data_IF_732971874602
#
_entry.id   IF_732971874602
#
_cell.length_a   1.000
_cell.length_b   1.000
_cell.length_c   1.000
_cell.angle_alpha   90.00
_cell.angle_beta   90.00
_cell.angle_gamma   90.00
#
_symmetry.space_group_name_H-M   'P 1'
#
loop_
_entity.id
_entity.type
_entity.pdbx_description
1 polymer ?
#
# COMPACT_ATOMS: atom_id res chain seq x y z
N UNK A 1 3.16 80.40 28.53
CA UNK A 1 2.09 79.58 26.59
C UNK A 1 2.92 77.95 26.62
N UNK A 2 1.28 77.87 27.25
CA UNK A 2 1.28 76.23 27.23
C UNK A 2 1.06 75.47 26.63
N UNK A 3 2.51 74.72 26.72
CA UNK A 3 2.62 73.05 25.37
C UNK A 3 1.91 72.04 25.93
N UNK A 4 0.67 72.11 25.20
CA UNK A 4 -0.21 71.26 24.84
C UNK A 4 0.62 70.14 24.86
N UNK A 5 0.36 68.61 25.03
CA UNK A 5 0.90 67.49 24.76
C UNK A 5 0.41 66.69 23.04
N UNK A 6 1.14 66.16 22.27
CA UNK A 6 0.40 65.84 20.74
C UNK A 6 -0.13 65.25 21.12
N UNK A 7 -1.76 65.21 20.18
CA UNK A 7 -2.75 64.42 20.12
C UNK A 7 -2.46 62.99 19.40
N UNK A 8 -1.62 62.73 18.72
CA UNK A 8 -1.15 61.49 17.77
C UNK A 8 -0.20 60.05 18.81
N UNK A 9 -0.69 59.95 19.82
CA UNK A 9 -0.44 58.52 20.51
C UNK A 9 -1.18 57.55 20.81
N UNK A 10 -2.16 57.68 19.79
CA UNK A 10 -2.96 56.86 19.98
C UNK A 10 -3.68 55.85 19.14
N UNK A 11 -3.22 55.46 18.01
CA UNK A 11 -3.06 54.68 17.12
C UNK A 11 -3.54 53.13 17.39
N UNK A 12 -4.76 52.68 17.45
CA UNK A 12 -5.52 51.52 17.76
C UNK A 12 -4.15 49.76 17.07
N UNK A 13 -3.63 49.81 17.99
CA UNK A 13 -2.78 47.97 18.05
C UNK A 13 -3.58 47.33 16.90
N UNK A 14 -3.68 47.11 15.47
CA UNK A 14 -4.61 46.59 14.68
C UNK A 14 -4.45 45.18 15.62
N UNK A 15 -5.35 44.95 16.11
CA UNK A 15 -5.47 43.10 16.85
C UNK A 15 -6.11 42.61 15.53
N UNK A 16 -5.43 41.21 15.04
CA UNK A 16 -5.49 40.46 14.28
C UNK A 16 -6.28 39.60 14.77
N UNK A 17 -7.58 39.52 14.34
CA UNK A 17 -8.49 39.01 14.11
C UNK A 17 -8.44 37.27 14.36
N UNK A 18 -8.42 36.31 15.39
CA UNK A 18 -8.21 35.52 15.09
C UNK A 18 -9.12 34.66 13.61
N UNK A 19 -8.17 33.65 12.95
CA UNK A 19 -8.73 33.27 11.69
C UNK A 19 -9.86 32.36 12.31
N UNK A 20 -11.20 32.67 11.41
CA UNK A 20 -11.90 31.23 11.21
C UNK A 20 -11.13 29.83 10.57
N UNK A 21 -11.92 28.37 11.51
CA UNK A 21 -11.43 27.52 10.66
C UNK A 21 -11.76 27.26 9.30
N UNK A 22 -12.90 27.66 8.73
CA UNK A 22 -12.27 27.94 7.34
C UNK A 22 -11.15 28.94 6.66
N UNK A 23 -10.78 29.84 7.22
CA UNK A 23 -9.87 30.69 6.55
C UNK A 23 -8.14 29.60 7.10
N UNK A 24 -8.12 29.17 8.37
CA UNK A 24 -7.44 28.04 8.48
C UNK A 24 -6.77 26.85 7.73
N UNK A 25 -8.32 26.77 7.11
CA UNK A 25 -8.25 25.56 6.30
C UNK A 25 -7.86 25.59 4.76
N UNK A 26 -7.77 26.89 4.45
CA UNK A 26 -7.51 27.55 3.11
C UNK A 26 -6.12 27.75 3.23
N UNK A 27 -5.84 28.16 4.36
CA UNK A 27 -4.09 28.39 3.94
C UNK A 27 -2.94 26.99 4.41
N UNK A 28 -4.31 26.51 5.28
CA UNK A 28 -3.48 24.97 4.95
C UNK A 28 -3.64 24.20 3.54
N UNK A 29 -4.32 24.27 3.14
CA UNK A 29 -4.37 24.02 1.64
C UNK A 29 -3.45 24.66 0.46
N UNK A 30 -3.37 25.92 0.83
CA UNK A 30 -3.01 26.60 0.08
C UNK A 30 -1.20 26.21 0.17
N UNK A 31 -0.68 26.23 1.47
CA UNK A 31 0.64 25.57 2.57
C UNK A 31 0.68 24.20 1.10
N UNK A 32 -0.15 23.55 1.41
CA UNK A 32 0.26 22.09 0.48
C UNK A 32 0.33 21.74 -0.58
N UNK A 33 -0.02 23.13 -1.38
CA UNK A 33 -0.49 23.52 -2.79
C UNK A 33 0.96 23.99 -3.18
N UNK A 34 1.54 24.96 -2.34
CA UNK A 34 2.81 25.46 -2.45
C UNK A 34 4.04 24.38 -2.56
N UNK A 35 3.38 23.58 -1.83
CA UNK A 35 4.62 22.51 -1.30
C UNK A 35 4.89 21.64 -2.28
N UNK A 36 3.80 21.27 -2.51
CA UNK A 36 3.80 20.15 -3.38
C UNK A 36 4.17 20.78 -5.43
N UNK A 37 4.36 21.69 -5.35
CA UNK A 37 4.29 22.66 -6.28
C UNK A 37 6.12 22.91 -5.78
N UNK A 38 6.65 23.27 -4.64
CA UNK A 38 7.75 23.33 -5.18
C UNK A 38 9.03 21.84 -4.96
N UNK A 39 8.21 20.76 -5.17
CA UNK A 39 8.97 19.27 -5.06
C UNK A 39 9.12 19.29 -6.71
N UNK A 40 11.28 19.30 -6.76
CA UNK A 40 11.40 19.09 -7.91
C UNK A 40 11.55 17.83 -7.91
N UNK A 41 10.89 17.02 -8.59
CA UNK A 41 11.18 15.80 -8.92
C UNK A 41 12.19 15.02 -9.46
N UNK A 42 13.08 16.03 -10.20
CA UNK A 42 14.06 15.52 -10.22
C UNK A 42 15.42 15.27 -9.55
N UNK A 43 15.21 15.60 -8.10
CA UNK A 43 15.71 15.40 -7.04
C UNK A 43 15.68 13.62 -6.47
N UNK A 44 14.52 13.34 -6.80
CA UNK A 44 14.21 11.54 -7.08
C UNK A 44 14.53 10.86 -8.05
N UNK A 45 15.36 11.18 -8.98
CA UNK A 45 15.43 10.67 -9.68
C UNK A 45 17.17 10.09 -9.84
N UNK A 46 16.73 8.58 -9.40
CA UNK A 46 18.15 7.79 -9.38
C UNK A 46 18.75 7.34 -10.77
N UNK A 47 18.49 7.64 -11.59
CA UNK A 47 18.56 7.19 -13.08
C UNK A 47 18.68 5.80 -13.30
N UNK A 48 18.36 4.97 -14.72
CA UNK A 48 17.95 3.86 -14.85
C UNK A 48 19.01 2.50 -13.69
N UNK A 49 18.05 1.28 -13.47
CA UNK A 49 18.44 0.51 -12.62
C UNK A 49 19.21 -0.60 -13.39
N UNK A 50 20.26 -0.14 -14.15
CA UNK A 50 21.53 -0.83 -14.96
C UNK A 50 22.66 -1.14 -14.45
N UNK A 51 23.30 -0.84 -13.43
CA UNK A 51 24.26 -1.50 -13.04
C UNK A 51 24.53 -2.66 -12.63
N UNK A 52 25.27 -3.69 -12.49
CA UNK A 52 25.14 -4.97 -12.48
C UNK A 52 26.37 -5.22 -11.25
N UNK A 53 25.99 -6.05 -9.94
CA UNK A 53 26.62 -6.36 -8.72
C UNK A 53 27.11 -7.52 -9.56
N UNK A 54 29.24 -7.45 -9.59
CA UNK A 54 29.50 -8.07 -9.76
C UNK A 54 29.81 -9.79 -9.08
N UNK A 55 29.44 -9.43 -7.43
CA UNK A 55 29.08 -10.31 -6.69
C UNK A 55 27.94 -11.35 -7.01
N UNK A 56 26.48 -10.63 -6.67
CA UNK A 56 25.38 -11.18 -6.90
C UNK A 56 24.63 -10.80 -7.79
N UNK A 57 25.31 -10.15 -8.86
CA UNK A 57 24.68 -9.79 -10.05
C UNK A 57 23.05 -9.11 -10.12
N UNK A 58 22.76 -8.61 -8.77
CA UNK A 58 21.62 -7.89 -8.27
C UNK A 58 22.25 -6.35 -9.54
N UNK A 59 20.84 -6.01 -9.96
CA UNK A 59 20.64 -4.40 -10.37
C UNK A 59 20.63 -3.23 -9.63
N UNK A 60 21.10 -2.12 -9.62
CA UNK A 60 20.99 -1.31 -8.87
C UNK A 60 21.50 0.40 -9.55
N UNK A 61 20.62 1.26 -8.96
CA UNK A 61 21.30 2.50 -9.45
C UNK A 61 22.64 3.11 -9.00
N UNK A 62 22.87 4.14 -9.47
CA UNK A 62 24.59 4.63 -9.88
C UNK A 62 24.47 5.27 -8.04
N UNK A 63 26.00 4.76 -7.58
CA UNK A 63 26.18 5.06 -6.24
C UNK A 63 25.70 4.48 -4.93
N UNK A 64 24.67 3.11 -5.52
CA UNK A 64 23.76 2.31 -4.51
C UNK A 64 24.73 0.66 -4.58
N UNK A 65 25.39 0.62 -3.88
CA UNK A 65 26.55 -0.40 -3.89
C UNK A 65 26.18 -1.62 -2.46
N UNK A 66 25.20 -1.29 -1.98
CA UNK A 66 24.79 -2.24 -0.96
C UNK A 66 23.99 -3.56 -0.85
N UNK A 67 23.93 -4.33 -2.00
CA UNK A 67 23.65 -5.49 -2.25
C UNK A 67 23.48 -6.59 -1.78
N UNK A 68 24.88 -6.98 -1.17
CA UNK A 68 25.69 -8.62 -1.14
C UNK A 68 26.75 -7.77 0.06
N UNK A 69 26.75 -6.55 0.22
CA UNK A 69 27.90 -6.01 0.81
C UNK A 69 29.50 -6.74 0.65
N UNK A 70 29.33 -5.78 -0.44
CA UNK A 70 31.20 -6.42 -1.33
C UNK A 70 31.46 -7.74 -1.45
N UNK A 71 29.95 -8.53 -1.51
CA UNK A 71 30.48 -10.11 -1.33
C UNK A 71 30.23 -10.72 -0.31
N UNK A 72 30.28 -9.80 1.21
CA UNK A 72 30.19 -10.86 2.45
C UNK A 72 29.03 -11.44 2.07
N UNK A 73 27.87 -10.98 1.71
CA UNK A 73 26.64 -11.92 2.23
C UNK A 73 26.23 -12.64 0.19
N UNK A 74 26.33 -13.95 1.05
CA UNK A 74 25.51 -14.74 -0.11
C UNK A 74 24.06 -14.94 -0.54
N UNK A 75 23.61 -13.74 -0.99
CA UNK A 75 21.82 -14.41 -1.09
C UNK A 75 21.68 -15.46 -2.45
N UNK A 76 20.52 -16.28 -1.65
CA UNK A 76 20.43 -16.99 -2.43
C UNK A 76 19.90 -17.40 -3.61
N UNK A 77 19.76 -17.26 -4.64
CA UNK A 77 18.69 -17.09 -5.90
C UNK A 77 17.29 -17.52 -5.41
N UNK A 78 16.31 -16.96 -5.77
CA UNK A 78 14.54 -17.04 -5.48
C UNK A 78 14.59 -18.50 -5.45
N UNK A 79 13.80 -19.76 -5.13
CA UNK A 79 13.66 -20.61 -5.43
C UNK A 79 12.59 -20.45 -6.70
N UNK A 80 11.99 -21.31 -7.24
CA UNK A 80 11.21 -21.43 -8.14
C UNK A 80 9.81 -22.51 -7.53
N UNK A 81 8.94 -21.16 -7.94
CA UNK A 81 7.77 -21.54 -7.92
C UNK A 81 6.88 -22.66 -8.07
N UNK A 82 6.30 -23.27 -7.78
CA UNK A 82 6.07 -24.41 -7.86
C UNK A 82 4.76 -24.24 -9.17
N UNK A 83 4.43 -25.43 -9.46
CA UNK A 83 3.69 -25.37 -10.64
C UNK A 83 1.82 -25.57 -9.97
N UNK A 84 1.03 -24.52 -10.45
CA UNK A 84 0.89 -23.69 -11.27
C UNK A 84 1.37 -22.57 -11.51
N UNK A 85 2.06 -22.02 -10.24
CA UNK A 85 2.10 -20.47 -10.22
C UNK A 85 3.03 -20.27 -10.76
N UNK A 86 4.11 -20.91 -11.00
CA UNK A 86 5.21 -20.77 -11.86
C UNK A 86 5.12 -19.88 -13.07
N UNK A 87 3.89 -21.15 -14.20
CA UNK A 87 3.62 -21.24 -15.39
C UNK A 87 2.74 -19.87 -14.98
N UNK A 88 1.77 -19.43 -14.62
CA UNK A 88 0.80 -18.57 -13.92
C UNK A 88 1.32 -17.21 -13.76
N UNK A 89 2.48 -17.19 -13.29
CA UNK A 89 3.27 -15.75 -13.05
C UNK A 89 4.62 -15.54 -14.05
N UNK A 90 4.95 -16.43 -14.48
CA UNK A 90 6.08 -16.09 -15.08
C UNK A 90 6.23 -16.57 -16.68
N UNK A 91 5.04 -17.13 -17.35
CA UNK A 91 5.39 -17.71 -18.34
C UNK A 91 3.78 -16.93 -19.63
N UNK A 92 4.31 -16.15 -20.33
CA UNK A 92 3.72 -14.84 -20.90
C UNK A 92 2.99 -15.42 -21.89
N UNK A 93 2.87 -16.97 -22.25
CA UNK A 93 2.26 -18.06 -23.42
C UNK A 93 1.02 -18.61 -22.80
N UNK A 94 0.96 -18.67 -21.26
CA UNK A 94 0.07 -19.28 -20.77
C UNK A 94 -1.36 -18.89 -20.40
N UNK A 95 -2.20 -19.76 -21.13
CA UNK A 95 -3.83 -19.28 -21.35
C UNK A 95 -4.54 -18.12 -20.07
N UNK A 96 -4.24 -19.40 -19.02
CA UNK A 96 -4.84 -18.60 -17.97
C UNK A 96 -4.20 -17.77 -17.13
N UNK A 97 -3.18 -16.84 -17.73
CA UNK A 97 -1.87 -15.49 -17.18
C UNK A 97 -2.98 -14.49 -16.78
N UNK A 98 -3.44 -13.79 -17.88
CA UNK A 98 -4.20 -12.48 -17.33
C UNK A 98 -5.38 -12.98 -16.85
N UNK A 99 -5.97 -13.94 -16.45
CA UNK A 99 -6.66 -13.97 -15.59
C UNK A 99 -6.41 -14.77 -14.12
N UNK A 100 -5.33 -14.64 -13.80
CA UNK A 100 -4.73 -15.01 -12.59
C UNK A 100 -4.46 -13.84 -12.01
N UNK A 101 -4.01 -12.86 -13.00
CA UNK A 101 -2.99 -11.53 -12.69
C UNK A 101 -3.65 -10.59 -12.46
N UNK A 102 -4.95 -10.84 -13.57
CA UNK A 102 -6.39 -9.56 -13.07
C UNK A 102 -6.86 -10.17 -11.17
N UNK A 103 -6.92 -11.33 -11.16
CA UNK A 103 -7.30 -11.73 -10.12
C UNK A 103 -6.73 -12.00 -8.87
N UNK A 104 -4.97 -11.71 -9.18
CA UNK A 104 -4.13 -11.96 -7.89
C UNK A 104 -4.50 -12.00 -6.64
N UNK A 105 -4.93 -10.65 -6.42
CA UNK A 105 -5.91 -10.26 -4.98
C UNK A 105 -6.70 -11.40 -4.65
N UNK A 106 -7.76 -11.92 -4.94
CA UNK A 106 -8.98 -12.21 -4.95
C UNK A 106 -8.34 -13.85 -4.46
N UNK A 107 -7.33 -14.33 -4.96
CA UNK A 107 -6.57 -15.18 -4.92
C UNK A 107 -5.93 -15.26 -3.75
N UNK A 108 -4.93 -14.43 -3.73
CA UNK A 108 -4.09 -14.56 -2.30
C UNK A 108 -5.25 -13.75 -0.96
N UNK A 109 -6.58 -13.10 -0.89
CA UNK A 109 -7.77 -13.13 -0.08
C UNK A 109 -8.31 -14.40 0.60
N UNK A 110 -8.40 -14.87 -0.89
CA UNK A 110 -9.18 -16.40 -0.45
C UNK A 110 -7.94 -17.40 0.36
N UNK A 111 -6.73 -17.42 0.58
CA UNK A 111 -5.89 -18.05 1.30
C UNK A 111 -5.08 -17.33 2.64
N UNK A 112 -5.84 -15.92 2.78
CA UNK A 112 -5.61 -15.00 4.03
C UNK A 112 -5.97 -15.98 5.52
N UNK A 113 -4.86 -16.04 6.26
CA UNK A 113 -5.36 -16.76 7.64
C UNK A 113 -5.25 -15.64 8.73
N UNK A 114 -5.28 -14.26 8.08
CA UNK A 114 -5.49 -13.45 9.13
C UNK A 114 -6.05 -12.35 8.41
N UNK A 115 -6.33 -11.28 8.79
CA UNK A 115 -7.25 -9.78 8.39
C UNK A 115 -6.83 -8.77 9.33
N UNK A 116 -6.72 -7.75 9.08
CA UNK A 116 -6.78 -6.42 10.02
C UNK A 116 -7.77 -5.45 9.30
N UNK A 117 -8.34 -4.86 10.42
CA UNK A 117 -9.62 -3.52 10.34
C UNK A 117 -8.70 -2.39 10.08
N UNK A 118 -9.24 -1.48 9.00
CA UNK A 118 -8.73 -0.17 9.07
C UNK A 118 -9.94 0.76 8.46
N UNK A 119 -10.04 1.99 8.68
CA UNK A 119 -10.84 2.62 8.52
C UNK A 119 -10.27 3.18 6.77
N UNK A 120 -11.38 3.23 5.74
CA UNK A 120 -11.33 2.83 4.50
C UNK A 120 -11.27 4.68 4.31
N UNK A 121 -10.82 5.71 4.07
CA UNK A 121 -10.54 6.46 3.29
C UNK A 121 -10.46 6.24 1.81
N UNK A 122 -11.24 7.15 1.31
CA UNK A 122 -11.62 6.63 -0.62
C UNK A 122 -10.48 8.30 -1.04
N UNK A 123 -9.33 7.15 -1.42
CA UNK A 123 -8.23 8.10 -2.22
C UNK A 123 -8.30 8.41 -3.26
N UNK A 124 -7.61 9.31 -3.86
CA UNK A 124 -8.13 9.56 -5.27
C UNK A 124 -7.83 8.87 -6.19
N UNK A 125 -8.29 9.24 -7.64
CA UNK A 125 -8.42 8.04 -8.38
C UNK A 125 -7.20 7.30 -9.03
N UNK A 126 -6.12 8.49 -8.89
CA UNK A 126 -5.42 8.52 -9.40
C UNK A 126 -3.95 8.57 -8.26
N UNK A 127 -4.07 7.65 -6.86
CA UNK A 127 -3.50 7.64 -5.88
C UNK A 127 -2.69 6.46 -5.33
N UNK A 128 -1.86 6.23 -4.77
CA UNK A 128 -1.21 5.01 -4.43
C UNK A 128 -2.12 4.67 -3.74
N UNK A 129 -2.73 3.51 -3.73
CA UNK A 129 -4.00 2.84 -2.33
C UNK A 129 -3.17 3.00 -0.99
N UNK A 130 -2.65 4.00 -0.35
CA UNK A 130 -1.72 3.90 1.10
C UNK A 130 -2.87 3.56 2.21
N UNK A 131 -2.42 2.23 3.14
CA UNK A 131 -2.80 2.27 4.93
C UNK A 131 -1.93 3.08 5.40
N UNK A 132 -2.62 3.94 6.41
CA UNK A 132 -2.06 5.13 7.54
C UNK A 132 -2.02 4.12 8.46
N UNK A 133 -1.24 3.22 9.03
CA UNK A 133 -1.21 2.43 10.70
C UNK A 133 -1.43 3.67 11.49
N UNK A 134 -2.16 3.83 12.26
CA UNK A 134 -1.66 4.50 13.66
C UNK A 134 -1.84 4.16 15.09
N UNK A 135 -1.01 3.81 15.72
CA UNK A 135 -0.70 2.93 17.05
C UNK A 135 -0.54 1.19 16.84
N UNK A 136 -0.88 0.76 17.92
CA UNK A 136 -0.97 -1.00 17.85
C UNK A 136 -1.54 -1.46 16.33
N UNK A 137 -0.93 -2.40 15.91
CA UNK A 137 -1.55 -3.57 14.64
C UNK A 137 -2.43 -4.56 15.03
N UNK A 138 -3.84 -4.50 15.19
CA UNK A 138 -4.38 -5.41 15.78
C UNK A 138 -4.87 -6.66 14.46
N UNK A 139 -4.09 -8.00 14.55
CA UNK A 139 -4.19 -9.06 13.54
C UNK A 139 -5.16 -9.62 14.51
N UNK A 140 -6.63 -9.90 13.52
CA UNK A 140 -7.30 -10.48 13.91
C UNK A 140 -7.03 -12.18 12.97
N UNK A 141 -6.41 -12.91 14.15
CA UNK A 141 -6.74 -14.37 13.43
C UNK A 141 -7.42 -15.01 12.95
N UNK A 142 -7.61 -15.78 12.25
CA UNK A 142 -8.62 -16.16 11.81
C UNK A 142 -9.45 -17.28 12.96
N UNK A 143 -10.74 -17.31 13.47
CA UNK A 143 -10.73 -18.19 14.96
C UNK A 143 -11.07 -19.45 14.06
N UNK A 144 -10.33 -20.47 14.30
CA UNK A 144 -10.31 -21.43 13.99
C UNK A 144 -11.97 -22.48 14.38
N UNK A 145 -12.71 -22.14 14.84
CA UNK A 145 -14.52 -22.25 15.14
C UNK A 145 -15.04 -21.08 14.16
N UNK A 146 -15.84 -20.70 13.21
CA UNK A 146 -16.55 -20.15 12.70
C UNK A 146 -18.11 -19.63 13.52
N UNK A 147 -17.94 -18.35 13.83
CA UNK A 147 -19.30 -18.24 14.84
C UNK A 147 -20.79 -18.23 13.95
N UNK A 148 -20.39 -18.65 12.30
CA UNK A 148 -21.49 -19.38 11.71
C UNK A 148 -20.70 -20.39 10.47
N UNK A 149 -21.33 -21.68 11.47
CA UNK A 149 -20.75 -22.85 10.69
C UNK A 149 -21.45 -23.03 9.13
N UNK A 150 -22.25 -22.70 8.78
CA UNK A 150 -22.62 -22.55 7.34
C UNK A 150 -22.27 -21.94 6.47
N UNK A 151 -21.17 -20.90 7.01
CA UNK A 151 -20.48 -19.58 6.21
C UNK A 151 -19.11 -19.02 6.45
N UNK A 152 -18.26 -20.53 6.66
CA UNK A 152 -16.64 -20.24 6.86
C UNK A 152 -15.75 -19.33 5.97
N UNK A 153 -15.37 -18.45 6.67
CA UNK A 153 -14.21 -17.37 6.33
C UNK A 153 -12.75 -17.57 6.39
N UNK A 154 -11.97 -17.19 5.70
CA UNK A 154 -10.27 -16.75 6.08
C UNK A 154 -9.81 -18.18 6.79
N UNK A 155 -9.19 -18.61 7.70
CA UNK A 155 -8.37 -19.60 8.18
C UNK A 155 -9.37 -20.78 8.77
N UNK A 156 -11.20 -20.35 8.65
CA UNK A 156 -11.87 -21.75 9.40
C UNK A 156 -12.09 -22.22 8.33
N UNK A 157 -11.90 -22.49 6.84
CA UNK A 157 -11.56 -22.69 5.68
C UNK A 157 -10.91 -24.12 5.77
N UNK A 158 -9.80 -23.67 6.50
CA UNK A 158 -8.59 -25.02 7.10
C UNK A 158 -8.80 -25.90 7.66
N UNK A 159 -10.13 -26.01 8.98
CA UNK A 159 -10.71 -26.59 9.94
C UNK A 159 -11.23 -27.98 8.66
N UNK A 160 -11.75 -27.54 7.49
CA UNK A 160 -12.20 -28.63 6.77
C UNK A 160 -11.28 -29.36 6.57
N UNK A 161 -11.89 -30.34 5.62
CA UNK A 161 -11.48 -31.51 4.80
C UNK A 161 -10.47 -30.65 3.08
N UNK A 162 -9.73 -30.83 2.79
CA UNK A 162 -8.93 -30.12 1.63
C UNK A 162 -9.96 -29.57 0.73
N UNK A 163 -11.10 -31.24 0.33
CA UNK A 163 -11.98 -30.86 -0.92
C UNK A 163 -12.78 -29.62 -0.57
N UNK A 164 -13.40 -30.32 0.49
CA UNK A 164 -14.70 -28.96 1.11
C UNK A 164 -14.07 -27.71 1.16
N UNK A 165 -12.56 -27.57 1.60
CA UNK A 165 -11.89 -26.17 1.55
C UNK A 165 -12.31 -25.58 0.88
N UNK A 166 -11.95 -26.29 -0.25
CA UNK A 166 -11.53 -25.85 -1.92
C UNK A 166 -13.36 -25.63 -2.55
N UNK A 167 -14.38 -26.63 -2.57
CA UNK A 167 -15.33 -25.97 -2.91
C UNK A 167 -16.01 -25.26 -2.40
N UNK A 168 -15.84 -24.60 -0.53
CA UNK A 168 -16.25 -23.52 -0.47
C UNK A 168 -15.71 -21.91 -0.99
N UNK A 169 -13.72 -21.96 -1.32
CA UNK A 169 -13.53 -21.04 -1.89
C UNK A 169 -14.09 -20.54 -3.21
N UNK A 170 -14.18 -21.93 -4.12
CA UNK A 170 -14.63 -21.92 -5.45
C UNK A 170 -16.46 -21.04 -5.37
N UNK A 171 -16.72 -21.70 -5.11
CA UNK A 171 -18.63 -21.21 -5.47
C UNK A 171 -18.78 -20.07 -4.71
N UNK A 172 -17.86 -19.18 -3.55
CA UNK A 172 -18.32 -18.22 -3.12
C UNK A 172 -17.76 -17.19 -3.56
N UNK A 173 -16.29 -16.77 -4.26
CA UNK A 173 -15.68 -15.87 -5.13
C UNK A 173 -15.63 -16.17 -6.49
N UNK A 174 -16.06 -16.94 -7.33
CA UNK A 174 -15.31 -17.64 -8.56
C UNK A 174 -17.07 -17.79 -9.13
N UNK A 175 -17.99 -17.13 -9.47
CA UNK A 175 -18.85 -17.91 -10.41
C UNK A 175 -18.36 -18.16 -11.72
N UNK A 176 -19.21 -19.46 -12.51
CA UNK A 176 -19.18 -20.46 -13.24
C UNK A 176 -18.38 -19.97 -14.36
N UNK A 177 -17.88 -18.64 -14.97
CA UNK A 177 -16.92 -18.18 -15.88
C UNK A 177 -15.64 -18.23 -15.56
N UNK A 178 -15.75 -18.47 -14.13
CA UNK A 178 -13.58 -18.62 -13.62
C UNK A 178 -13.63 -20.11 -12.72
N UNK A 179 -13.68 -21.04 -13.09
CA UNK A 179 -13.69 -22.33 -12.77
C UNK A 179 -13.04 -22.92 -13.63
N UNK A 180 -12.56 -22.30 -14.75
CA UNK A 180 -11.64 -22.93 -15.71
C UNK A 180 -10.25 -23.02 -15.67
N UNK A 181 -9.97 -22.96 -14.62
CA UNK A 181 -8.14 -22.73 -14.16
C UNK A 181 -7.85 -24.12 -13.56
N UNK A 182 -8.70 -24.54 -12.87
CA UNK A 182 -8.63 -26.04 -12.44
C UNK A 182 -9.27 -26.81 -13.01
#
# INVERSE_FOLDING_TARGET
MSLTPDPLLCLPRIRKFPKTDAQLMREHRERHRQQKNAFDDSLLYLGPMDNICYFCGAYHFAGTQSCCEHGKVFIPPMRKLWEPLQSLYFNHSHSGRSQFLENILSYNTLLSMASSTHDRVLQNPYGVQSVKVRGPVHHMPSALYPNNPGRPRYGNIYVYDPERATDYRMNKWFPDTLKKIY
#
